data_IF_608266131878
#
_entry.id   IF_608266131878
#
_cell.length_a   1.000
_cell.length_b   1.000
_cell.length_c   1.000
_cell.angle_alpha   90.00
_cell.angle_beta   90.00
_cell.angle_gamma   90.00
#
_symmetry.space_group_name_H-M   'P 1'
#
loop_
_entity.id
_entity.type
_entity.pdbx_description
1 polymer ?
2 non-polymer ?
#
# COMPACT_ATOMS: atom_id res chain seq x y z
N UNK A 7 -7.83 -9.60 14.50
CA UNK A 7 -9.18 -8.96 14.44
C UNK A 7 -9.39 -8.17 13.15
N UNK A 8 -8.30 -7.74 12.52
CA UNK A 8 -8.35 -7.10 11.20
C UNK A 8 -9.23 -5.85 11.23
N UNK A 9 -8.71 -4.84 11.93
CA UNK A 9 -9.43 -3.60 12.19
C UNK A 9 -10.08 -3.04 10.93
N UNK A 10 -11.19 -2.33 11.14
CA UNK A 10 -11.91 -1.68 10.04
C UNK A 10 -10.98 -0.81 9.22
N UNK A 11 -11.07 -0.94 7.90
CA UNK A 11 -10.26 -0.13 7.00
C UNK A 11 -10.64 1.35 7.16
N UNK A 12 -9.69 2.22 6.85
CA UNK A 12 -9.92 3.65 7.00
C UNK A 12 -9.11 4.40 5.95
N UNK A 13 -9.51 5.66 5.74
CA UNK A 13 -8.91 6.50 4.72
C UNK A 13 -8.27 7.70 5.42
N UNK A 14 -6.96 7.83 5.26
CA UNK A 14 -6.19 8.86 5.95
C UNK A 14 -5.47 9.69 4.91
N UNK A 15 -5.60 11.01 5.02
CA UNK A 15 -5.04 11.94 4.06
C UNK A 15 -3.95 12.74 4.74
N UNK A 16 -2.96 13.13 3.96
CA UNK A 16 -1.84 13.95 4.43
C UNK A 16 -1.82 15.20 3.57
N UNK A 17 -2.26 16.31 4.16
CA UNK A 17 -2.31 17.61 3.50
C UNK A 17 -1.22 18.50 4.07
N UNK A 18 -0.87 19.52 3.31
CA UNK A 18 0.09 20.49 3.81
C UNK A 18 0.69 21.31 2.70
N UNK A 19 1.14 22.49 3.09
CA UNK A 19 1.77 23.43 2.15
C UNK A 19 3.18 22.97 1.80
N UNK A 20 3.68 23.48 0.68
CA UNK A 20 4.96 23.04 0.14
C UNK A 20 6.05 23.11 1.21
N UNK A 21 6.89 22.08 1.23
CA UNK A 21 7.95 22.02 2.21
C UNK A 21 7.52 21.54 3.58
N UNK A 22 6.31 21.00 3.70
CA UNK A 22 5.87 20.38 4.93
C UNK A 22 6.44 18.98 5.13
N UNK A 23 7.10 18.43 4.11
CA UNK A 23 7.54 17.05 4.17
C UNK A 23 6.35 16.12 4.26
N UNK A 24 5.48 16.16 3.26
CA UNK A 24 4.30 15.30 3.26
C UNK A 24 4.67 13.84 3.00
N UNK A 25 5.53 13.60 2.00
CA UNK A 25 5.93 12.23 1.69
C UNK A 25 6.67 11.60 2.87
N UNK A 26 7.52 12.38 3.54
CA UNK A 26 8.22 11.86 4.72
C UNK A 26 7.26 11.65 5.88
N UNK A 27 6.25 12.52 6.03
CA UNK A 27 5.25 12.30 7.06
C UNK A 27 4.38 11.08 6.77
N UNK A 28 4.10 10.82 5.49
CA UNK A 28 3.36 9.61 5.14
C UNK A 28 4.06 8.38 5.69
N UNK A 29 5.39 8.33 5.57
CA UNK A 29 6.14 7.20 6.10
C UNK A 29 5.87 7.03 7.59
N UNK A 30 5.89 8.14 8.34
CA UNK A 30 5.68 8.06 9.78
C UNK A 30 4.28 7.56 10.11
N UNK A 31 3.27 8.02 9.37
CA UNK A 31 1.91 7.52 9.57
C UNK A 31 1.86 6.02 9.36
N UNK A 32 2.55 5.54 8.32
CA UNK A 32 2.55 4.11 8.04
C UNK A 32 3.22 3.33 9.16
N UNK A 33 4.36 3.82 9.66
CA UNK A 33 5.06 3.10 10.70
C UNK A 33 4.21 2.99 11.96
N UNK A 34 3.57 4.09 12.35
CA UNK A 34 2.68 4.05 13.50
C UNK A 34 1.55 3.07 13.28
N UNK A 35 0.92 3.11 12.10
CA UNK A 35 -0.16 2.17 11.81
C UNK A 35 0.33 0.73 11.86
N UNK A 36 1.59 0.48 11.47
CA UNK A 36 2.15 -0.85 11.64
C UNK A 36 2.23 -1.24 13.12
N UNK A 37 2.71 -0.30 13.96
CA UNK A 37 2.83 -0.58 15.39
C UNK A 37 1.47 -0.88 16.04
N UNK A 38 0.38 -0.41 15.45
CA UNK A 38 -0.95 -0.61 15.99
C UNK A 38 -1.63 -1.84 15.42
N UNK A 39 -0.93 -2.65 14.65
CA UNK A 39 -1.47 -3.86 14.09
C UNK A 39 -2.16 -3.71 12.75
N UNK A 40 -2.05 -2.54 12.13
CA UNK A 40 -2.56 -2.33 10.77
C UNK A 40 -1.50 -2.84 9.81
N UNK A 41 -1.88 -3.79 8.96
CA UNK A 41 -0.94 -4.52 8.13
C UNK A 41 -1.20 -4.38 6.64
N UNK A 42 -2.45 -4.19 6.22
CA UNK A 42 -2.82 -4.16 4.82
C UNK A 42 -3.31 -2.76 4.46
N UNK A 43 -2.64 -2.12 3.49
CA UNK A 43 -2.97 -0.74 3.18
C UNK A 43 -2.41 -0.36 1.82
N UNK A 44 -2.81 0.83 1.35
CA UNK A 44 -2.53 1.32 0.01
C UNK A 44 -2.10 2.77 0.09
N UNK A 45 -0.99 3.11 -0.56
CA UNK A 45 -0.56 4.50 -0.68
C UNK A 45 -1.00 5.03 -2.05
N UNK A 46 -1.79 6.09 -2.05
CA UNK A 46 -2.22 6.74 -3.29
C UNK A 46 -1.74 8.18 -3.31
N UNK A 47 -1.38 8.65 -4.50
CA UNK A 47 -1.12 10.07 -4.74
C UNK A 47 -2.38 10.67 -5.35
N UNK A 48 -2.95 11.67 -4.69
CA UNK A 48 -4.24 12.21 -5.10
C UNK A 48 -4.04 13.06 -6.35
N UNK A 49 -2.98 13.88 -6.44
CA UNK A 49 -2.59 14.41 -7.76
C UNK A 49 -1.92 13.32 -8.60
N UNK A 50 -2.62 12.82 -9.60
CA UNK A 50 -2.24 11.58 -10.24
C UNK A 50 -3.00 10.45 -9.59
N UNK A 51 -2.38 9.27 -9.49
CA UNK A 51 -2.93 8.17 -8.73
C UNK A 51 -3.73 7.16 -9.54
N UNK A 52 -4.12 7.51 -10.77
CA UNK A 52 -4.78 6.58 -11.65
C UNK A 52 -4.18 6.76 -13.04
N UNK A 53 -4.37 5.76 -13.90
CA UNK A 53 -3.95 5.92 -15.28
C UNK A 53 -4.71 7.08 -15.93
N UNK A 54 -6.00 7.20 -15.62
CA UNK A 54 -6.79 8.32 -16.16
C UNK A 54 -6.12 9.65 -15.83
N UNK A 55 -5.75 9.86 -14.57
CA UNK A 55 -5.18 11.13 -14.17
C UNK A 55 -3.84 11.37 -14.86
N UNK A 56 -3.04 10.31 -15.03
CA UNK A 56 -1.78 10.45 -15.74
C UNK A 56 -2.01 10.86 -17.19
N UNK A 57 -3.00 10.24 -17.85
CA UNK A 57 -3.28 10.60 -19.25
C UNK A 57 -3.85 12.00 -19.36
N UNK A 58 -4.64 12.45 -18.38
CA UNK A 58 -5.09 13.84 -18.41
C UNK A 58 -3.91 14.80 -18.27
N UNK A 59 -2.93 14.45 -17.44
CA UNK A 59 -1.77 15.31 -17.30
C UNK A 59 -0.97 15.39 -18.60
N UNK A 60 -0.79 14.25 -19.28
CA UNK A 60 -0.06 14.27 -20.54
C UNK A 60 -0.86 15.04 -21.61
N UNK A 61 -2.19 14.93 -21.57
CA UNK A 61 -3.02 15.67 -22.51
C UNK A 61 -2.86 17.17 -22.33
N UNK A 62 -2.87 17.64 -21.08
CA UNK A 62 -2.74 19.07 -20.82
C UNK A 62 -1.35 19.55 -21.22
N UNK A 63 -0.33 18.74 -20.98
CA UNK A 63 1.01 19.13 -21.40
C UNK A 63 1.15 19.07 -22.92
N UNK A 64 0.48 18.12 -23.57
CA UNK A 64 0.53 18.06 -25.03
C UNK A 64 -0.11 19.29 -25.66
N UNK A 65 -1.15 19.83 -25.02
CA UNK A 65 -1.81 21.03 -25.52
C UNK A 65 -0.98 22.27 -25.24
N UNK A 66 -0.45 22.39 -24.02
CA UNK A 66 0.28 23.60 -23.67
C UNK A 66 1.56 23.74 -24.48
N UNK A 67 2.23 22.63 -24.77
CA UNK A 67 3.46 22.70 -25.56
C UNK A 67 3.19 23.26 -26.96
N UNK A 68 2.14 22.76 -27.61
CA UNK A 68 1.81 23.26 -28.94
C UNK A 68 1.43 24.74 -28.89
N UNK A 69 0.61 25.13 -27.92
CA UNK A 69 0.05 26.47 -27.93
C UNK A 69 -1.21 26.53 -28.77
N UNK A 70 -1.60 27.73 -29.14
CA UNK A 70 -2.77 27.94 -29.95
C UNK A 70 -4.04 27.58 -29.19
N UNK A 71 -3.94 27.13 -27.95
CA UNK A 71 -5.08 27.07 -27.06
C UNK A 71 -4.59 27.12 -25.62
N UNK A 72 -5.37 27.76 -24.76
CA UNK A 72 -5.07 27.91 -23.34
C UNK A 72 -6.21 27.28 -22.56
N UNK A 73 -5.86 26.36 -21.66
CA UNK A 73 -6.87 25.64 -20.90
C UNK A 73 -7.47 26.58 -19.87
N UNK A 74 -8.77 26.86 -20.01
CA UNK A 74 -9.44 27.72 -19.04
C UNK A 74 -9.33 27.10 -17.65
N UNK A 75 -9.22 27.96 -16.64
CA UNK A 75 -9.04 27.49 -15.27
C UNK A 75 -10.18 26.57 -14.86
N UNK A 76 -11.43 26.98 -15.11
CA UNK A 76 -12.57 26.17 -14.70
C UNK A 76 -12.55 24.81 -15.37
N UNK A 77 -12.14 24.74 -16.64
CA UNK A 77 -12.06 23.45 -17.32
C UNK A 77 -11.07 22.55 -16.61
N UNK A 78 -9.93 23.10 -16.19
CA UNK A 78 -8.94 22.31 -15.49
C UNK A 78 -9.48 21.78 -14.18
N UNK A 79 -10.26 22.61 -13.46
CA UNK A 79 -10.79 22.19 -12.17
C UNK A 79 -11.69 20.97 -12.34
N UNK A 80 -12.65 21.05 -13.27
CA UNK A 80 -13.52 19.90 -13.49
C UNK A 80 -12.69 18.67 -13.86
N UNK A 81 -11.59 18.86 -14.58
CA UNK A 81 -10.72 17.73 -14.86
C UNK A 81 -10.01 17.24 -13.60
N UNK A 82 -9.67 18.16 -12.70
CA UNK A 82 -9.12 17.77 -11.39
C UNK A 82 -10.12 16.93 -10.62
N UNK A 83 -11.38 17.36 -10.57
CA UNK A 83 -12.39 16.59 -9.84
C UNK A 83 -12.74 15.30 -10.56
N UNK A 84 -12.61 15.26 -11.89
CA UNK A 84 -12.75 14.00 -12.59
C UNK A 84 -11.67 13.01 -12.15
N UNK A 85 -10.44 13.50 -12.01
CA UNK A 85 -9.36 12.65 -11.53
C UNK A 85 -9.65 12.16 -10.11
N UNK A 86 -10.09 13.06 -9.24
CA UNK A 86 -10.33 12.66 -7.86
C UNK A 86 -11.44 11.62 -7.77
N UNK A 87 -12.52 11.83 -8.53
CA UNK A 87 -13.61 10.87 -8.55
C UNK A 87 -13.13 9.52 -9.05
N UNK A 88 -12.34 9.52 -10.13
CA UNK A 88 -11.81 8.26 -10.63
C UNK A 88 -11.02 7.53 -9.55
N UNK A 89 -10.25 8.28 -8.76
CA UNK A 89 -9.47 7.66 -7.69
C UNK A 89 -10.38 7.15 -6.57
N UNK A 90 -11.40 7.93 -6.21
CA UNK A 90 -12.29 7.53 -5.13
C UNK A 90 -13.02 6.25 -5.48
N UNK A 91 -13.48 6.13 -6.72
CA UNK A 91 -14.38 5.04 -7.08
C UNK A 91 -13.63 3.79 -7.54
N UNK A 92 -12.49 3.94 -8.20
CA UNK A 92 -11.79 2.78 -8.73
C UNK A 92 -10.59 2.34 -7.89
N UNK A 93 -10.10 3.17 -6.97
CA UNK A 93 -8.97 2.74 -6.15
C UNK A 93 -9.33 2.76 -4.67
N UNK A 94 -9.73 3.93 -4.16
CA UNK A 94 -9.88 4.10 -2.71
C UNK A 94 -11.04 3.25 -2.20
N UNK A 95 -12.24 3.50 -2.72
CA UNK A 95 -13.40 2.76 -2.20
C UNK A 95 -13.19 1.26 -2.29
N UNK A 96 -12.78 0.69 -3.43
CA UNK A 96 -12.52 -0.76 -3.43
C UNK A 96 -11.47 -1.17 -2.41
N UNK A 97 -10.39 -0.39 -2.27
CA UNK A 97 -9.36 -0.76 -1.31
C UNK A 97 -9.93 -0.89 0.09
N UNK A 98 -10.69 0.12 0.52
CA UNK A 98 -11.36 0.03 1.81
C UNK A 98 -12.26 -1.19 1.87
N UNK A 99 -12.94 -1.51 0.77
CA UNK A 99 -13.90 -2.60 0.79
C UNK A 99 -13.21 -3.94 0.99
N UNK A 100 -11.98 -4.11 0.47
CA UNK A 100 -11.24 -5.34 0.68
C UNK A 100 -10.63 -5.44 2.08
N UNK A 101 -10.74 -4.40 2.89
CA UNK A 101 -10.08 -4.36 4.19
C UNK A 101 -8.76 -3.65 4.21
N UNK A 102 -8.40 -2.96 3.15
CA UNK A 102 -7.13 -2.24 3.07
C UNK A 102 -7.32 -0.79 3.49
N UNK A 103 -6.52 -0.35 4.47
CA UNK A 103 -6.42 1.07 4.74
C UNK A 103 -5.86 1.77 3.51
N UNK A 104 -6.00 3.09 3.48
CA UNK A 104 -5.54 3.91 2.35
C UNK A 104 -4.95 5.20 2.89
N UNK A 105 -3.67 5.45 2.62
CA UNK A 105 -2.96 6.65 3.06
C UNK A 105 -2.65 7.48 1.82
N UNK A 106 -3.08 8.73 1.76
CA UNK A 106 -3.00 9.54 0.57
C UNK A 106 -2.26 10.85 0.78
N UNK A 107 -1.68 11.35 -0.31
CA UNK A 107 -0.96 12.63 -0.32
C UNK A 107 -1.77 13.69 -1.09
N UNK A 108 -2.13 14.78 -0.40
CA UNK A 108 -2.66 16.00 -1.02
C UNK A 108 -4.09 15.83 -1.54
N UNK A 109 -4.98 15.21 -0.75
CA UNK A 109 -6.40 15.15 -1.11
C UNK A 109 -7.08 16.49 -0.77
N UNK A 126 -16.50 28.43 -2.98
CA UNK A 126 -17.89 28.00 -2.87
C UNK A 126 -18.20 27.01 -3.98
N UNK A 127 -17.62 27.26 -5.15
CA UNK A 127 -17.84 26.40 -6.29
C UNK A 127 -17.13 25.06 -6.12
N UNK A 128 -15.98 25.06 -5.44
CA UNK A 128 -15.32 23.81 -5.10
C UNK A 128 -16.19 22.96 -4.17
N UNK A 129 -16.81 23.60 -3.18
CA UNK A 129 -17.63 22.87 -2.23
C UNK A 129 -18.88 22.29 -2.89
N UNK A 130 -19.49 23.05 -3.79
CA UNK A 130 -20.68 22.55 -4.48
C UNK A 130 -20.34 21.34 -5.34
N UNK A 131 -19.20 21.39 -6.04
CA UNK A 131 -18.79 20.25 -6.85
C UNK A 131 -18.58 19.02 -5.99
N UNK A 132 -17.88 19.18 -4.87
CA UNK A 132 -17.61 18.02 -4.02
C UNK A 132 -18.91 17.39 -3.53
N UNK A 133 -19.82 18.20 -2.99
CA UNK A 133 -21.07 17.66 -2.47
C UNK A 133 -21.88 16.97 -3.56
N UNK A 134 -21.60 17.26 -4.83
CA UNK A 134 -22.30 16.64 -5.93
C UNK A 134 -21.65 15.32 -6.36
N UNK A 135 -20.34 15.35 -6.65
CA UNK A 135 -19.68 14.21 -7.27
C UNK A 135 -19.29 13.18 -6.21
N UNK A 136 -18.74 13.62 -5.08
CA UNK A 136 -18.36 12.70 -4.02
C UNK A 136 -19.48 12.45 -3.02
N UNK A 137 -20.49 13.31 -2.97
CA UNK A 137 -21.52 13.17 -1.97
C UNK A 137 -20.93 13.30 -0.58
N UNK A 138 -21.33 12.40 0.30
CA UNK A 138 -20.88 12.45 1.69
C UNK A 138 -19.52 11.81 1.92
N UNK A 139 -18.89 11.26 0.88
CA UNK A 139 -17.62 10.55 1.06
C UNK A 139 -16.53 11.53 1.48
N UNK A 140 -15.90 11.27 2.61
CA UNK A 140 -14.82 12.09 3.14
C UNK A 140 -13.74 11.18 3.70
N UNK A 141 -12.51 11.68 3.84
CA UNK A 141 -11.50 10.92 4.56
C UNK A 141 -11.92 10.73 6.02
N UNK A 142 -11.47 9.62 6.59
CA UNK A 142 -11.77 9.35 8.00
C UNK A 142 -10.89 10.19 8.92
N UNK A 143 -9.63 10.37 8.55
CA UNK A 143 -8.76 11.29 9.24
C UNK A 143 -8.00 12.10 8.19
N UNK A 144 -7.87 13.39 8.45
CA UNK A 144 -7.05 14.27 7.63
C UNK A 144 -5.98 14.88 8.50
N UNK A 145 -4.73 14.63 8.14
CA UNK A 145 -3.57 15.09 8.89
C UNK A 145 -3.00 16.29 8.15
N UNK A 146 -3.16 17.48 8.72
CA UNK A 146 -2.67 18.69 8.10
C UNK A 146 -1.31 19.04 8.69
N UNK A 147 -0.30 19.15 7.82
CA UNK A 147 1.05 19.51 8.22
C UNK A 147 1.19 21.02 8.06
N UNK A 148 1.17 21.73 9.17
CA UNK A 148 1.32 23.17 9.15
C UNK A 148 2.79 23.53 9.02
N UNK A 149 3.07 24.52 8.17
CA UNK A 149 4.40 25.11 8.08
C UNK A 149 4.22 26.63 8.09
N UNK A 150 5.10 27.30 8.81
CA UNK A 150 5.06 28.74 8.95
C UNK A 150 5.65 29.43 7.73
N UNK A 151 5.38 30.73 7.55
CA UNK A 151 5.92 31.43 6.38
C UNK A 151 7.44 31.41 6.29
N UNK A 152 8.15 31.48 7.42
CA UNK A 152 9.60 31.34 7.36
C UNK A 152 9.97 29.99 6.76
N UNK A 153 9.35 28.91 7.23
CA UNK A 153 9.71 27.59 6.75
C UNK A 153 9.47 27.49 5.24
N UNK A 154 8.33 27.99 4.78
CA UNK A 154 8.07 27.98 3.34
C UNK A 154 9.14 28.73 2.57
N UNK A 155 9.65 29.83 3.13
CA UNK A 155 10.67 30.60 2.44
C UNK A 155 12.00 29.86 2.36
N UNK A 156 12.34 29.08 3.39
CA UNK A 156 13.57 28.29 3.32
C UNK A 156 13.47 27.25 2.21
N UNK A 157 12.31 26.62 2.07
CA UNK A 157 12.15 25.56 1.07
C UNK A 157 12.07 26.12 -0.34
N UNK A 158 11.53 27.33 -0.50
CA UNK A 158 11.44 27.92 -1.84
C UNK A 158 12.83 28.17 -2.41
N UNK A 159 13.78 28.63 -1.58
CA UNK A 159 15.13 28.87 -2.06
C UNK A 159 15.73 27.59 -2.64
N UNK A 160 15.55 26.47 -1.95
CA UNK A 160 16.05 25.19 -2.43
C UNK A 160 15.33 24.79 -3.71
N UNK A 173 3.24 36.96 0.04
CA UNK A 173 2.88 35.65 0.54
C UNK A 173 1.38 35.36 0.45
N UNK A 174 0.90 35.06 -0.77
CA UNK A 174 -0.45 34.53 -0.91
C UNK A 174 -0.65 33.30 -0.05
N UNK A 175 0.44 32.61 0.30
CA UNK A 175 0.41 31.34 1.02
C UNK A 175 -0.21 31.49 2.39
N UNK A 176 -0.12 32.67 3.00
CA UNK A 176 -0.71 32.86 4.32
C UNK A 176 -2.22 32.76 4.28
N UNK A 177 -2.85 33.08 3.14
CA UNK A 177 -4.29 32.94 3.05
C UNK A 177 -4.71 31.48 2.96
N UNK A 178 -4.02 30.69 2.12
CA UNK A 178 -4.33 29.27 2.04
C UNK A 178 -4.06 28.59 3.38
N UNK A 179 -2.90 28.90 3.98
CA UNK A 179 -2.60 28.41 5.31
C UNK A 179 -3.71 28.72 6.29
N UNK A 180 -4.28 29.93 6.19
CA UNK A 180 -5.35 30.31 7.10
C UNK A 180 -6.58 29.41 6.90
N UNK A 181 -6.94 29.14 5.64
CA UNK A 181 -8.11 28.31 5.38
C UNK A 181 -7.93 26.92 5.98
N UNK A 182 -6.79 26.29 5.73
CA UNK A 182 -6.52 24.99 6.35
C UNK A 182 -6.73 25.05 7.85
N UNK A 183 -6.26 26.14 8.48
CA UNK A 183 -6.34 26.25 9.94
C UNK A 183 -7.78 26.47 10.41
N UNK A 184 -8.62 27.10 9.59
CA UNK A 184 -10.03 27.22 9.95
C UNK A 184 -10.72 25.86 9.88
N UNK A 185 -10.52 25.14 8.77
CA UNK A 185 -11.12 23.82 8.63
C UNK A 185 -10.68 22.89 9.75
N UNK A 186 -9.43 23.02 10.20
CA UNK A 186 -8.95 22.16 11.28
C UNK A 186 -9.71 22.44 12.58
N UNK A 187 -10.01 23.71 12.85
CA UNK A 187 -10.73 24.04 14.08
C UNK A 187 -12.19 23.57 13.99
N UNK A 188 -12.81 23.70 12.82
CA UNK A 188 -14.22 23.39 12.68
C UNK A 188 -14.50 21.90 12.46
N UNK A 189 -13.50 21.14 11.99
CA UNK A 189 -13.71 19.76 11.55
C UNK A 189 -13.10 18.79 12.53
N UNK A 190 -13.87 17.87 13.11
CA UNK A 190 -13.28 16.93 14.08
C UNK A 190 -12.42 15.85 13.45
N UNK A 191 -12.55 15.59 12.15
CA UNK A 191 -11.71 14.62 11.46
C UNK A 191 -10.43 15.23 10.92
N UNK A 192 -10.12 16.47 11.27
CA UNK A 192 -8.86 17.10 10.89
C UNK A 192 -8.00 17.28 12.14
N UNK A 193 -6.78 16.78 12.07
CA UNK A 193 -5.79 16.94 13.12
C UNK A 193 -4.58 17.63 12.53
N UNK A 194 -4.02 18.58 13.26
CA UNK A 194 -2.87 19.35 12.79
C UNK A 194 -1.60 18.87 13.47
N UNK A 195 -0.50 18.87 12.70
CA UNK A 195 0.83 18.59 13.23
C UNK A 195 1.74 19.72 12.77
N UNK A 196 2.40 20.38 13.73
CA UNK A 196 3.40 21.39 13.40
C UNK A 196 4.59 20.70 12.73
N UNK A 197 4.76 20.93 11.42
CA UNK A 197 5.80 20.27 10.64
C UNK A 197 7.12 21.01 10.67
N UNK A 198 7.19 22.18 11.30
CA UNK A 198 8.40 23.00 11.30
C UNK A 198 9.47 22.49 12.26
N UNK A 199 9.11 21.60 13.17
CA UNK A 199 10.01 21.14 14.22
C UNK A 199 10.81 19.94 13.76
N UNK A 200 11.86 19.58 14.49
CA UNK A 200 12.77 18.53 14.01
C UNK A 200 12.05 17.23 13.71
N UNK A 201 12.74 16.38 12.94
CA UNK A 201 12.11 15.15 12.45
C UNK A 201 11.53 14.33 13.60
N UNK A 202 12.35 14.02 14.61
CA UNK A 202 11.89 13.16 15.69
C UNK A 202 10.72 13.79 16.45
N UNK A 203 10.61 15.12 16.42
CA UNK A 203 9.47 15.77 17.06
C UNK A 203 8.20 15.57 16.24
N UNK A 204 8.29 15.70 14.92
CA UNK A 204 7.15 15.43 14.06
C UNK A 204 6.72 13.97 14.19
N UNK A 205 7.69 13.06 14.23
CA UNK A 205 7.36 11.64 14.40
C UNK A 205 6.64 11.41 15.72
N UNK A 206 7.14 11.99 16.80
CA UNK A 206 6.46 11.90 18.08
C UNK A 206 5.00 12.32 17.96
N UNK A 207 4.75 13.48 17.31
CA UNK A 207 3.41 14.03 17.29
C UNK A 207 2.50 13.23 16.37
N UNK A 208 2.98 12.87 15.18
CA UNK A 208 2.17 12.04 14.29
C UNK A 208 1.79 10.75 15.00
N UNK A 209 2.77 10.11 15.63
CA UNK A 209 2.51 8.87 16.36
C UNK A 209 1.48 9.08 17.46
N UNK A 210 1.47 10.26 18.08
CA UNK A 210 0.50 10.53 19.14
C UNK A 210 -0.89 10.75 18.57
N UNK A 211 -0.99 11.52 17.49
CA UNK A 211 -2.29 11.80 16.89
C UNK A 211 -2.93 10.50 16.41
N UNK A 212 -2.12 9.63 15.84
CA UNK A 212 -2.63 8.37 15.31
C UNK A 212 -3.09 7.46 16.44
N UNK A 213 -2.26 7.32 17.48
CA UNK A 213 -2.64 6.49 18.62
C UNK A 213 -3.95 6.96 19.23
N UNK A 214 -4.02 8.25 19.58
CA UNK A 214 -5.24 8.79 20.14
C UNK A 214 -6.43 8.53 19.23
N UNK A 215 -6.26 8.78 17.93
CA UNK A 215 -7.36 8.60 16.99
C UNK A 215 -7.82 7.16 16.94
N UNK A 216 -6.86 6.23 16.80
CA UNK A 216 -7.19 4.82 16.71
C UNK A 216 -7.93 4.35 17.96
N UNK A 217 -7.45 4.75 19.14
CA UNK A 217 -8.11 4.34 20.38
C UNK A 217 -9.55 4.82 20.42
N UNK A 218 -9.82 6.02 19.90
CA UNK A 218 -11.19 6.52 19.91
C UNK A 218 -12.12 5.64 19.06
N UNK A 219 -11.57 4.94 18.07
CA UNK A 219 -12.38 4.08 17.20
C UNK A 219 -12.59 2.70 17.81
N UNK B 9 10.81 5.39 -12.18
CA UNK B 9 11.37 4.05 -11.85
C UNK B 9 10.29 2.98 -12.04
N UNK B 10 10.47 2.15 -13.06
CA UNK B 10 9.53 1.07 -13.37
C UNK B 10 8.99 0.44 -12.09
N UNK B 11 7.66 0.34 -12.01
CA UNK B 11 7.04 -0.33 -10.88
C UNK B 11 7.54 -1.78 -10.78
N UNK B 12 7.50 -2.32 -9.56
CA UNK B 12 7.95 -3.69 -9.36
C UNK B 12 7.09 -4.41 -8.34
N UNK B 13 7.11 -5.74 -8.46
CA UNK B 13 6.30 -6.64 -7.64
C UNK B 13 7.25 -7.51 -6.84
N UNK B 14 7.20 -7.38 -5.52
CA UNK B 14 8.05 -8.12 -4.61
C UNK B 14 7.15 -9.00 -3.76
N UNK B 15 7.51 -10.27 -3.64
CA UNK B 15 6.76 -11.26 -2.87
C UNK B 15 7.62 -11.68 -1.69
N UNK B 16 6.99 -11.94 -0.55
CA UNK B 16 7.68 -12.39 0.65
C UNK B 16 7.12 -13.76 1.01
N UNK B 17 7.95 -14.80 0.85
CA UNK B 17 7.56 -16.17 1.06
C UNK B 17 8.26 -16.74 2.29
N UNK B 18 7.70 -17.80 2.84
CA UNK B 18 8.34 -18.45 3.96
C UNK B 18 7.38 -19.31 4.74
N UNK B 19 7.95 -20.28 5.44
CA UNK B 19 7.16 -21.17 6.28
C UNK B 19 6.57 -20.38 7.45
N UNK B 20 5.52 -20.93 8.04
CA UNK B 20 4.85 -20.27 9.15
C UNK B 20 5.86 -19.95 10.25
N UNK B 21 5.68 -18.79 10.88
CA UNK B 21 6.61 -18.35 11.90
C UNK B 21 7.88 -17.75 11.34
N UNK B 22 8.02 -17.68 10.02
CA UNK B 22 9.11 -16.93 9.42
C UNK B 22 8.94 -15.42 9.63
N UNK B 23 7.77 -14.98 10.06
CA UNK B 23 7.52 -13.58 10.30
C UNK B 23 7.53 -12.78 9.03
N UNK B 24 6.66 -13.15 8.09
CA UNK B 24 6.62 -12.48 6.79
C UNK B 24 6.03 -11.07 6.91
N UNK B 25 5.02 -10.90 7.77
CA UNK B 25 4.40 -9.59 7.91
C UNK B 25 5.40 -8.56 8.42
N UNK B 26 6.21 -8.92 9.41
CA UNK B 26 7.21 -7.98 9.90
C UNK B 26 8.27 -7.70 8.84
N UNK B 27 8.59 -8.71 8.03
CA UNK B 27 9.52 -8.49 6.92
C UNK B 27 8.94 -7.51 5.91
N UNK B 28 7.63 -7.63 5.66
CA UNK B 28 6.98 -6.75 4.69
C UNK B 28 7.13 -5.29 5.09
N UNK B 29 7.04 -4.99 6.40
CA UNK B 29 7.25 -3.62 6.84
C UNK B 29 8.68 -3.17 6.52
N UNK B 30 9.67 -4.04 6.73
CA UNK B 30 11.05 -3.65 6.54
C UNK B 30 11.41 -3.53 5.06
N UNK B 31 10.76 -4.28 4.19
CA UNK B 31 10.95 -4.05 2.75
C UNK B 31 10.46 -2.66 2.38
N UNK B 32 9.31 -2.27 2.93
CA UNK B 32 8.73 -0.98 2.59
C UNK B 32 9.67 0.15 2.99
N UNK B 33 10.21 0.08 4.21
CA UNK B 33 11.05 1.18 4.70
C UNK B 33 12.30 1.33 3.83
N UNK B 34 12.85 0.22 3.34
CA UNK B 34 14.02 0.32 2.47
C UNK B 34 13.65 1.00 1.14
N UNK B 35 12.48 0.66 0.60
CA UNK B 35 12.04 1.29 -0.63
C UNK B 35 11.79 2.78 -0.42
N UNK B 36 11.21 3.14 0.73
CA UNK B 36 10.99 4.56 1.00
C UNK B 36 12.32 5.33 1.00
N UNK B 37 13.36 4.73 1.58
CA UNK B 37 14.67 5.39 1.59
C UNK B 37 15.22 5.53 0.19
N UNK B 38 15.03 4.51 -0.65
CA UNK B 38 15.47 4.56 -2.03
C UNK B 38 14.58 5.41 -2.91
N UNK B 39 13.63 6.14 -2.32
CA UNK B 39 12.79 7.06 -3.07
C UNK B 39 11.53 6.48 -3.67
N UNK B 40 11.22 5.22 -3.39
CA UNK B 40 9.96 4.62 -3.84
C UNK B 40 8.86 5.10 -2.91
N UNK B 41 7.83 5.73 -3.47
CA UNK B 41 6.87 6.47 -2.67
C UNK B 41 5.44 5.96 -2.72
N UNK B 42 4.97 5.44 -3.85
CA UNK B 42 3.61 4.93 -3.98
C UNK B 42 3.67 3.43 -4.18
N UNK B 43 3.00 2.68 -3.32
CA UNK B 43 3.06 1.22 -3.39
C UNK B 43 1.89 0.61 -2.65
N UNK B 44 1.75 -0.70 -2.81
CA UNK B 44 0.56 -1.43 -2.40
C UNK B 44 0.98 -2.69 -1.66
N UNK B 45 0.36 -2.97 -0.52
CA UNK B 45 0.56 -4.23 0.17
C UNK B 45 -0.61 -5.15 -0.18
N UNK B 46 -0.30 -6.44 -0.36
CA UNK B 46 -1.31 -7.45 -0.64
C UNK B 46 -1.03 -8.67 0.22
N UNK B 47 -2.10 -9.33 0.64
CA UNK B 47 -2.04 -10.63 1.31
C UNK B 47 -2.55 -11.67 0.33
N UNK B 48 -1.68 -12.58 -0.08
CA UNK B 48 -1.98 -13.45 -1.21
C UNK B 48 -3.09 -14.43 -0.85
N UNK B 49 -3.04 -15.05 0.33
CA UNK B 49 -4.26 -15.70 0.85
C UNK B 49 -5.26 -14.63 1.24
N UNK B 50 -6.36 -14.53 0.50
CA UNK B 50 -7.24 -13.38 0.63
C UNK B 50 -6.81 -12.32 -0.37
N UNK B 51 -7.03 -11.05 -0.05
CA UNK B 51 -6.56 -9.95 -0.87
C UNK B 51 -7.57 -9.39 -1.84
N UNK B 52 -8.74 -10.02 -1.94
CA UNK B 52 -9.81 -9.51 -2.79
C UNK B 52 -11.12 -9.86 -2.11
N UNK B 53 -12.18 -9.14 -2.46
CA UNK B 53 -13.51 -9.54 -1.99
C UNK B 53 -13.80 -10.95 -2.47
N UNK B 54 -13.44 -11.27 -3.72
CA UNK B 54 -13.68 -12.61 -4.23
C UNK B 54 -13.05 -13.65 -3.33
N UNK B 55 -11.75 -13.50 -3.04
CA UNK B 55 -11.08 -14.47 -2.18
C UNK B 55 -11.78 -14.56 -0.83
N UNK B 56 -12.20 -13.43 -0.27
CA UNK B 56 -12.86 -13.43 1.03
C UNK B 56 -14.13 -14.25 0.99
N UNK B 57 -14.96 -14.05 -0.04
CA UNK B 57 -16.22 -14.76 -0.14
C UNK B 57 -16.03 -16.21 -0.57
N UNK B 58 -14.89 -16.54 -1.18
CA UNK B 58 -14.59 -17.94 -1.43
C UNK B 58 -14.21 -18.65 -0.14
N UNK B 59 -13.44 -17.98 0.72
CA UNK B 59 -13.08 -18.59 2.00
C UNK B 59 -14.32 -18.83 2.84
N UNK B 60 -15.17 -17.81 2.98
CA UNK B 60 -16.40 -17.97 3.75
C UNK B 60 -17.31 -19.02 3.11
N UNK B 61 -17.25 -19.17 1.78
CA UNK B 61 -18.07 -20.18 1.12
C UNK B 61 -17.63 -21.58 1.49
N UNK B 62 -16.31 -21.82 1.56
CA UNK B 62 -15.82 -23.14 1.91
C UNK B 62 -16.19 -23.50 3.34
N UNK B 63 -16.07 -22.54 4.26
CA UNK B 63 -16.37 -22.81 5.66
C UNK B 63 -17.86 -23.06 5.87
N UNK B 64 -18.73 -22.30 5.18
CA UNK B 64 -20.16 -22.51 5.31
C UNK B 64 -20.54 -23.91 4.84
N UNK B 65 -19.88 -24.40 3.79
CA UNK B 65 -20.14 -25.76 3.34
C UNK B 65 -19.59 -26.78 4.32
N UNK B 66 -18.50 -26.44 5.02
CA UNK B 66 -17.93 -27.40 5.97
C UNK B 66 -18.80 -27.53 7.21
N UNK B 67 -19.33 -26.41 7.72
CA UNK B 67 -20.11 -26.44 8.94
C UNK B 67 -21.45 -27.13 8.77
N UNK B 68 -21.96 -27.25 7.54
CA UNK B 68 -23.17 -28.05 7.32
C UNK B 68 -22.87 -29.54 7.48
N UNK B 69 -21.78 -30.01 6.89
CA UNK B 69 -21.44 -31.41 6.94
C UNK B 69 -22.22 -32.29 6.00
N UNK B 70 -23.03 -31.72 5.12
CA UNK B 70 -23.82 -32.48 4.15
C UNK B 70 -23.29 -32.37 2.72
N UNK B 71 -22.21 -31.63 2.50
CA UNK B 71 -21.58 -31.58 1.18
C UNK B 71 -20.08 -31.61 1.33
N UNK B 72 -19.42 -32.34 0.42
CA UNK B 72 -17.97 -32.45 0.37
C UNK B 72 -17.50 -31.71 -0.88
N UNK B 73 -16.46 -30.90 -0.72
CA UNK B 73 -15.88 -30.16 -1.83
C UNK B 73 -14.71 -30.97 -2.40
N UNK B 74 -14.83 -31.36 -3.66
CA UNK B 74 -13.75 -32.10 -4.31
C UNK B 74 -12.45 -31.32 -4.21
N UNK B 75 -11.35 -32.04 -4.02
CA UNK B 75 -10.07 -31.36 -3.86
C UNK B 75 -9.72 -30.52 -5.08
N UNK B 76 -9.85 -31.11 -6.28
CA UNK B 76 -9.47 -30.37 -7.48
C UNK B 76 -10.31 -29.11 -7.66
N UNK B 77 -11.62 -29.20 -7.43
CA UNK B 77 -12.45 -28.01 -7.52
C UNK B 77 -11.97 -26.93 -6.56
N UNK B 78 -11.61 -27.31 -5.33
CA UNK B 78 -11.16 -26.32 -4.37
C UNK B 78 -9.91 -25.61 -4.86
N UNK B 79 -8.96 -26.37 -5.42
CA UNK B 79 -7.73 -25.75 -5.92
C UNK B 79 -8.05 -24.76 -7.03
N UNK B 80 -8.96 -25.13 -7.93
CA UNK B 80 -9.41 -24.17 -8.94
C UNK B 80 -10.00 -22.93 -8.28
N UNK B 81 -10.71 -23.11 -7.16
CA UNK B 81 -11.21 -21.95 -6.43
C UNK B 81 -10.09 -21.19 -5.73
N UNK B 82 -8.98 -21.87 -5.44
CA UNK B 82 -7.80 -21.17 -4.91
C UNK B 82 -7.11 -20.37 -6.00
N UNK B 83 -6.93 -20.97 -7.19
CA UNK B 83 -6.30 -20.24 -8.28
C UNK B 83 -7.22 -19.16 -8.83
N UNK B 84 -8.54 -19.31 -8.65
CA UNK B 84 -9.45 -18.24 -9.06
C UNK B 84 -9.21 -16.98 -8.24
N UNK B 85 -8.96 -17.13 -6.94
CA UNK B 85 -8.64 -15.98 -6.12
C UNK B 85 -7.30 -15.38 -6.52
N UNK B 86 -6.28 -16.22 -6.74
CA UNK B 86 -4.98 -15.69 -7.12
C UNK B 86 -5.07 -14.92 -8.43
N UNK B 87 -5.81 -15.45 -9.41
CA UNK B 87 -5.95 -14.76 -10.69
C UNK B 87 -6.67 -13.43 -10.51
N UNK B 88 -7.74 -13.43 -9.70
CA UNK B 88 -8.44 -12.19 -9.39
C UNK B 88 -7.51 -11.18 -8.77
N UNK B 89 -6.63 -11.61 -7.86
CA UNK B 89 -5.73 -10.68 -7.20
C UNK B 89 -4.72 -10.11 -8.18
N UNK B 90 -4.19 -10.96 -9.07
CA UNK B 90 -3.18 -10.50 -10.01
C UNK B 90 -3.79 -9.55 -11.03
N UNK B 91 -5.03 -9.80 -11.44
CA UNK B 91 -5.59 -9.08 -12.58
C UNK B 91 -6.36 -7.83 -12.18
N UNK B 92 -6.91 -7.77 -10.96
CA UNK B 92 -7.63 -6.59 -10.51
C UNK B 92 -6.88 -5.74 -9.50
N UNK B 93 -5.86 -6.28 -8.82
CA UNK B 93 -5.12 -5.53 -7.81
C UNK B 93 -3.67 -5.31 -8.24
N UNK B 94 -2.91 -6.38 -8.49
CA UNK B 94 -1.48 -6.24 -8.70
C UNK B 94 -1.19 -5.57 -10.03
N UNK B 95 -1.62 -6.18 -11.14
CA UNK B 95 -1.30 -5.63 -12.45
C UNK B 95 -1.75 -4.18 -12.58
N UNK B 96 -2.99 -3.82 -12.20
CA UNK B 96 -3.35 -2.39 -12.25
C UNK B 96 -2.44 -1.50 -11.42
N UNK B 97 -2.01 -1.97 -10.25
CA UNK B 97 -1.13 -1.16 -9.41
C UNK B 97 0.19 -0.89 -10.13
N UNK B 98 0.86 -1.94 -10.59
CA UNK B 98 2.09 -1.76 -11.34
C UNK B 98 1.87 -0.83 -12.53
N UNK B 99 0.71 -0.93 -13.17
CA UNK B 99 0.44 -0.10 -14.34
C UNK B 99 0.34 1.37 -13.96
N UNK B 100 -0.13 1.66 -12.75
CA UNK B 100 -0.18 3.03 -12.25
C UNK B 100 1.19 3.52 -11.76
N UNK B 101 2.22 2.70 -11.85
CA UNK B 101 3.51 3.05 -11.30
C UNK B 101 3.66 2.78 -9.83
N UNK B 102 2.65 2.20 -9.19
CA UNK B 102 2.78 1.73 -7.82
C UNK B 102 3.60 0.44 -7.78
N UNK B 103 4.48 0.34 -6.80
CA UNK B 103 5.10 -0.95 -6.48
C UNK B 103 4.11 -1.79 -5.69
N UNK B 104 4.34 -3.10 -5.71
CA UNK B 104 3.49 -4.02 -4.96
C UNK B 104 4.37 -4.92 -4.11
N UNK B 105 4.04 -5.00 -2.82
CA UNK B 105 4.67 -5.91 -1.88
C UNK B 105 3.61 -6.91 -1.46
N UNK B 106 3.88 -8.20 -1.70
CA UNK B 106 2.91 -9.22 -1.39
C UNK B 106 3.43 -10.19 -0.35
N UNK B 107 2.53 -10.90 0.31
CA UNK B 107 2.90 -11.88 1.34
C UNK B 107 2.34 -13.23 0.93
N UNK B 108 3.25 -14.21 0.74
CA UNK B 108 2.91 -15.62 0.57
C UNK B 108 2.20 -15.91 -0.77
N UNK B 109 2.85 -15.50 -1.86
CA UNK B 109 2.41 -15.87 -3.21
C UNK B 109 2.77 -17.32 -3.52
N UNK B 125 1.66 -32.77 -7.67
CA UNK B 125 1.95 -31.41 -7.26
C UNK B 125 2.56 -30.61 -8.40
N UNK B 126 3.21 -31.32 -9.34
CA UNK B 126 3.63 -30.67 -10.57
C UNK B 126 2.45 -30.09 -11.32
N UNK B 127 1.25 -30.64 -11.09
CA UNK B 127 0.04 -30.16 -11.75
C UNK B 127 -0.40 -28.80 -11.20
N UNK B 128 0.01 -28.46 -9.98
CA UNK B 128 -0.25 -27.11 -9.47
C UNK B 128 0.38 -26.06 -10.36
N UNK B 129 1.62 -26.30 -10.81
CA UNK B 129 2.33 -25.32 -11.62
C UNK B 129 1.76 -25.24 -13.03
N UNK B 130 1.20 -26.33 -13.54
CA UNK B 130 0.66 -26.31 -14.90
C UNK B 130 -0.53 -25.38 -15.01
N UNK B 131 -1.33 -25.25 -13.94
CA UNK B 131 -2.37 -24.23 -13.94
C UNK B 131 -1.79 -22.83 -14.02
N UNK B 132 -0.73 -22.57 -13.25
CA UNK B 132 -0.08 -21.26 -13.28
C UNK B 132 0.34 -20.90 -14.69
N UNK B 133 1.05 -21.82 -15.38
CA UNK B 133 1.52 -21.54 -16.72
C UNK B 133 0.38 -21.34 -17.71
N UNK B 134 -0.83 -21.80 -17.37
CA UNK B 134 -1.98 -21.65 -18.24
C UNK B 134 -2.68 -20.31 -18.04
N UNK B 135 -2.93 -19.94 -16.79
CA UNK B 135 -3.74 -18.76 -16.48
C UNK B 135 -2.88 -17.50 -16.34
N UNK B 136 -1.78 -17.58 -15.59
CA UNK B 136 -0.92 -16.42 -15.40
C UNK B 136 0.14 -16.24 -16.48
N UNK B 137 0.47 -17.32 -17.20
CA UNK B 137 1.47 -17.20 -18.24
C UNK B 137 2.84 -16.90 -17.68
N UNK B 138 3.53 -15.96 -18.32
CA UNK B 138 4.91 -15.63 -17.94
C UNK B 138 4.99 -14.68 -16.75
N UNK B 139 3.84 -14.27 -16.20
CA UNK B 139 3.84 -13.36 -15.06
C UNK B 139 4.53 -13.99 -13.86
N UNK B 140 5.52 -13.28 -13.32
CA UNK B 140 6.26 -13.71 -12.14
C UNK B 140 6.57 -12.48 -11.31
N UNK B 141 6.69 -12.63 -9.99
CA UNK B 141 7.19 -11.51 -9.18
C UNK B 141 8.58 -11.13 -9.65
N UNK B 142 8.88 -9.84 -9.55
CA UNK B 142 10.21 -9.39 -9.93
C UNK B 142 11.25 -9.88 -8.94
N UNK B 143 10.92 -9.85 -7.67
CA UNK B 143 11.77 -10.35 -6.60
C UNK B 143 10.91 -11.20 -5.69
N UNK B 144 11.39 -12.38 -5.35
CA UNK B 144 10.84 -13.18 -4.28
C UNK B 144 11.83 -13.15 -3.13
N UNK B 145 11.35 -12.87 -1.94
CA UNK B 145 12.18 -12.77 -0.73
C UNK B 145 11.82 -13.96 0.14
N UNK B 146 12.68 -14.97 0.14
CA UNK B 146 12.44 -16.19 0.90
C UNK B 146 13.01 -16.01 2.30
N UNK B 147 12.16 -16.22 3.31
CA UNK B 147 12.57 -16.19 4.71
C UNK B 147 12.72 -17.64 5.16
N UNK B 148 13.95 -18.08 5.35
CA UNK B 148 14.23 -19.47 5.65
C UNK B 148 14.25 -19.69 7.16
N UNK B 149 13.36 -20.55 7.64
CA UNK B 149 13.42 -21.06 9.01
C UNK B 149 13.38 -22.58 8.94
N UNK B 150 14.13 -23.24 9.82
CA UNK B 150 14.01 -24.67 9.96
C UNK B 150 12.62 -25.00 10.51
N UNK B 151 11.97 -26.06 10.01
CA UNK B 151 10.60 -26.32 10.49
C UNK B 151 10.50 -26.38 12.01
N UNK B 152 11.59 -26.72 12.69
CA UNK B 152 11.58 -26.67 14.16
C UNK B 152 11.44 -25.24 14.65
N UNK B 153 12.31 -24.34 14.18
CA UNK B 153 12.29 -22.97 14.66
C UNK B 153 10.98 -22.28 14.29
N UNK B 154 10.51 -22.51 13.06
CA UNK B 154 9.29 -21.85 12.62
C UNK B 154 8.08 -22.26 13.44
N UNK B 155 7.96 -23.55 13.75
CA UNK B 155 6.82 -24.02 14.52
C UNK B 155 6.85 -23.46 15.95
N UNK B 156 8.05 -23.36 16.54
CA UNK B 156 8.15 -22.79 17.88
C UNK B 156 7.62 -21.36 17.89
N UNK B 157 7.98 -20.56 16.90
CA UNK B 157 7.52 -19.18 16.86
C UNK B 157 6.03 -19.09 16.58
N UNK B 158 5.49 -20.01 15.78
CA UNK B 158 4.05 -20.02 15.55
C UNK B 158 3.28 -20.28 16.83
N UNK B 159 3.79 -21.20 17.66
CA UNK B 159 3.17 -21.48 18.96
C UNK B 159 3.20 -20.24 19.85
N UNK B 160 4.28 -19.48 19.80
CA UNK B 160 4.41 -18.25 20.58
C UNK B 160 3.61 -17.13 19.92
N UNK B 172 7.68 -31.79 11.21
CA UNK B 172 6.73 -32.48 10.36
C UNK B 172 7.36 -32.77 8.99
N UNK B 173 6.98 -33.90 8.39
CA UNK B 173 7.55 -34.28 7.11
C UNK B 173 7.11 -33.34 5.98
N UNK B 174 5.84 -32.93 5.98
CA UNK B 174 5.36 -31.99 4.96
C UNK B 174 6.17 -30.70 5.02
N UNK B 175 6.51 -30.25 6.24
CA UNK B 175 7.29 -29.02 6.38
C UNK B 175 8.73 -29.20 5.91
N UNK B 176 9.34 -30.36 6.20
CA UNK B 176 10.71 -30.58 5.78
C UNK B 176 10.82 -30.68 4.27
N UNK B 177 9.81 -31.26 3.61
CA UNK B 177 9.85 -31.36 2.15
C UNK B 177 9.66 -29.99 1.51
N UNK B 178 8.71 -29.20 2.01
CA UNK B 178 8.44 -27.89 1.41
C UNK B 178 9.62 -26.94 1.59
N UNK B 179 10.33 -27.03 2.72
CA UNK B 179 11.51 -26.20 2.90
C UNK B 179 12.57 -26.52 1.84
N UNK B 180 12.77 -27.80 1.55
CA UNK B 180 13.75 -28.18 0.54
C UNK B 180 13.39 -27.59 -0.82
N UNK B 181 12.10 -27.62 -1.17
CA UNK B 181 11.67 -27.07 -2.44
C UNK B 181 11.96 -25.57 -2.53
N UNK B 182 11.69 -24.84 -1.45
CA UNK B 182 11.99 -23.41 -1.44
C UNK B 182 13.49 -23.15 -1.57
N UNK B 183 14.30 -23.95 -0.86
CA UNK B 183 15.75 -23.70 -0.86
C UNK B 183 16.36 -24.04 -2.21
N UNK B 184 15.87 -25.07 -2.88
CA UNK B 184 16.39 -25.40 -4.22
C UNK B 184 16.06 -24.29 -5.20
N UNK B 185 14.79 -23.87 -5.25
CA UNK B 185 14.41 -22.75 -6.12
C UNK B 185 15.19 -21.50 -5.74
N UNK B 186 15.49 -21.32 -4.45
CA UNK B 186 16.27 -20.17 -4.03
C UNK B 186 17.67 -20.20 -4.66
N UNK B 187 18.31 -21.36 -4.62
CA UNK B 187 19.64 -21.49 -5.21
C UNK B 187 19.61 -21.36 -6.72
N UNK B 188 18.53 -21.85 -7.36
CA UNK B 188 18.48 -21.91 -8.81
C UNK B 188 17.83 -20.68 -9.45
N UNK B 189 17.16 -19.82 -8.69
CA UNK B 189 16.37 -18.74 -9.28
C UNK B 189 17.00 -17.38 -8.99
N UNK B 190 17.52 -16.67 -9.99
CA UNK B 190 18.17 -15.38 -9.72
C UNK B 190 17.23 -14.33 -9.16
N UNK B 191 15.93 -14.44 -9.43
CA UNK B 191 14.95 -13.50 -8.90
C UNK B 191 14.49 -13.87 -7.50
N UNK B 192 15.13 -14.87 -6.88
CA UNK B 192 14.85 -15.23 -5.50
C UNK B 192 16.10 -14.94 -4.67
N UNK B 193 15.92 -14.21 -3.58
CA UNK B 193 16.96 -13.96 -2.61
C UNK B 193 16.48 -14.47 -1.26
N UNK B 194 17.40 -15.03 -0.49
CA UNK B 194 17.07 -15.68 0.76
C UNK B 194 17.63 -14.88 1.93
N UNK B 195 16.83 -14.77 2.99
CA UNK B 195 17.26 -14.21 4.26
C UNK B 195 17.03 -15.29 5.31
N UNK B 196 18.09 -15.65 6.02
CA UNK B 196 17.93 -16.58 7.13
C UNK B 196 17.13 -15.89 8.23
N UNK B 197 15.96 -16.43 8.54
CA UNK B 197 15.09 -15.87 9.56
C UNK B 197 15.26 -16.54 10.93
N UNK B 198 16.05 -17.61 11.03
CA UNK B 198 16.23 -18.28 12.31
C UNK B 198 17.00 -17.44 13.32
N UNK B 199 17.66 -16.38 12.87
CA UNK B 199 18.46 -15.53 13.73
C UNK B 199 17.58 -14.51 14.43
N UNK B 200 18.14 -13.71 15.34
CA UNK B 200 17.33 -12.73 16.06
C UNK B 200 16.71 -11.69 15.13
N UNK B 201 15.62 -11.09 15.60
CA UNK B 201 14.84 -10.18 14.77
C UNK B 201 15.67 -9.00 14.30
N UNK B 202 16.50 -8.43 15.18
CA UNK B 202 17.32 -7.29 14.78
C UNK B 202 18.26 -7.67 13.65
N UNK B 203 18.75 -8.91 13.64
CA UNK B 203 19.59 -9.37 12.54
C UNK B 203 18.79 -9.54 11.26
N UNK B 204 17.57 -10.09 11.36
CA UNK B 204 16.73 -10.23 10.19
C UNK B 204 16.44 -8.86 9.58
N UNK B 205 16.24 -7.86 10.42
CA UNK B 205 16.00 -6.51 9.92
C UNK B 205 17.18 -5.98 9.13
N UNK B 206 18.40 -6.22 9.63
CA UNK B 206 19.58 -5.74 8.90
C UNK B 206 19.66 -6.38 7.53
N UNK B 207 19.37 -7.68 7.44
CA UNK B 207 19.59 -8.42 6.21
C UNK B 207 18.50 -8.16 5.19
N UNK B 208 17.23 -8.25 5.61
CA UNK B 208 16.14 -7.85 4.72
C UNK B 208 16.45 -6.48 4.12
N UNK B 209 16.75 -5.51 4.97
CA UNK B 209 17.04 -4.16 4.49
C UNK B 209 18.20 -4.17 3.51
N UNK B 210 19.22 -4.98 3.76
CA UNK B 210 20.35 -5.03 2.85
C UNK B 210 19.99 -5.72 1.53
N UNK B 211 19.19 -6.78 1.60
CA UNK B 211 18.88 -7.56 0.41
C UNK B 211 18.10 -6.72 -0.59
N UNK B 212 17.02 -6.10 -0.13
CA UNK B 212 16.22 -5.26 -1.01
C UNK B 212 17.07 -4.13 -1.56
N UNK B 213 17.87 -3.51 -0.70
CA UNK B 213 18.75 -2.43 -1.16
C UNK B 213 19.69 -2.93 -2.26
N UNK B 214 20.29 -4.10 -2.06
CA UNK B 214 21.21 -4.64 -3.05
C UNK B 214 20.49 -4.93 -4.36
N UNK B 215 19.31 -5.55 -4.28
CA UNK B 215 18.59 -5.89 -5.50
C UNK B 215 18.20 -4.65 -6.27
N UNK B 216 17.69 -3.63 -5.58
CA UNK B 216 17.24 -2.42 -6.26
C UNK B 216 18.40 -1.78 -7.03
N UNK B 217 19.60 -1.82 -6.46
CA UNK B 217 20.77 -1.30 -7.15
C UNK B 217 21.03 -2.08 -8.44
N UNK B 218 20.79 -3.39 -8.40
CA UNK B 218 21.01 -4.24 -9.57
C UNK B 218 20.00 -3.99 -10.68
N UNK B 219 18.96 -3.20 -10.43
CA UNK B 219 18.00 -2.88 -11.47
C UNK B 219 18.39 -1.58 -12.17
X LIG C 1 6.84 18.62 0.53
X LIG D 1 4.82 -15.74 9.20
#
# INVERSE_FOLDING_TARGET
>A
MAHHHHHHMRSNYIVIEGLEGAGKTTARECVVETLKQLGVSDMVFTREPGGTILAEKLRSLVLDIQSTGDEVINDKAEVLMFYAARVQLVETVIKPALARGQWVIGDRHDLSTQAYQGGGRGIDQTMLATLRDAVLGDFRPHLTLYLDVTPEVGLKRARARGELDRIEQESLDFFNRTRARYLELAAQDPTIRTVDATQPLEAVERDIRAVVNRWVAEQLP
>B
MAHHHHHHMRSNYIVIEGLEGAGKTTARECVVETLKQLGVSDMVFTREPGGTILAEKLRSLVLDIQSTGDEVINDKAEVLMFYAARVQLVETVIKPALARGQWVIGDRHDLSTQAYQGGGRGIDQTMLATLRDAVLGDFRPHLTLYLDVTPEVGLKRARARGELDRIEQESLDFFNRTRARYLELAAQDPTIRTVDATQPLEAVERDIRAVVNRWVAEQLP
>C hetero
1 CL CL
>D hetero
1 CL CL
#
